data_IF_642028848646
#
_entry.id   IF_642028848646
#
_cell.length_a   1.000
_cell.length_b   1.000
_cell.length_c   1.000
_cell.angle_alpha   90.00
_cell.angle_beta   90.00
_cell.angle_gamma   90.00
#
_symmetry.space_group_name_H-M   'P 1'
#
loop_
_entity.id
_entity.type
_entity.pdbx_description
1 polymer ?
#
# COMPACT_ATOMS: atom_id res chain seq x y z
N UNK A 1 15.05 6.84 25.00
CA UNK A 1 15.29 6.23 23.63
C UNK A 1 14.80 4.88 23.42
N UNK A 2 13.60 4.87 22.67
CA UNK A 2 13.12 3.62 22.58
C UNK A 2 13.89 3.47 20.90
N UNK A 3 14.34 1.65 20.82
CA UNK A 3 15.16 0.81 20.04
C UNK A 3 14.26 1.51 18.72
N UNK A 4 14.44 1.88 17.51
CA UNK A 4 13.69 1.77 15.90
C UNK A 4 14.01 0.76 15.86
N UNK A 5 12.68 -0.18 15.70
CA UNK A 5 11.66 -1.55 15.34
C UNK A 5 12.40 -1.76 14.17
N UNK A 6 13.29 -0.73 13.10
CA UNK A 6 14.26 -1.06 12.03
C UNK A 6 15.51 -0.90 12.37
N UNK A 7 15.98 -2.44 12.40
CA UNK A 7 17.51 -2.60 12.30
C UNK A 7 18.68 -2.28 11.35
N UNK A 8 17.59 -2.51 10.24
CA UNK A 8 19.16 -2.00 9.32
C UNK A 8 18.33 -1.97 7.96
N UNK A 9 18.17 -0.65 6.65
CA UNK A 9 18.12 -0.87 5.87
C UNK A 9 17.86 -1.86 4.96
N UNK A 10 18.75 -2.59 5.22
CA UNK A 10 19.42 -4.01 4.21
C UNK A 10 18.37 -5.07 4.31
N UNK A 11 17.94 -5.24 5.37
CA UNK A 11 16.81 -5.94 5.62
C UNK A 11 15.11 -5.82 4.93
N UNK A 12 15.10 -4.65 4.55
CA UNK A 12 14.46 -3.81 3.36
C UNK A 12 14.29 -4.56 2.05
N UNK A 13 15.63 -4.64 1.41
CA UNK A 13 15.89 -4.67 0.30
C UNK A 13 15.69 -6.45 -0.20
N UNK A 14 14.88 -5.79 -1.26
CA UNK A 14 14.28 -7.10 -2.04
C UNK A 14 15.37 -7.50 -3.41
N UNK A 15 15.95 -6.37 -3.88
CA UNK A 15 16.89 -6.29 -5.27
C UNK A 15 17.53 -5.05 -4.84
N UNK A 16 18.85 -5.31 -5.51
CA UNK A 16 20.02 -4.04 -5.77
C UNK A 16 20.39 -4.76 -6.98
N UNK A 17 20.78 -3.80 -7.57
CA UNK A 17 21.96 -3.69 -8.93
C UNK A 17 22.73 -2.27 -8.98
N UNK A 18 23.46 -1.86 -10.37
CA UNK A 18 24.16 -0.72 -10.01
C UNK A 18 23.59 0.75 -10.13
N UNK A 19 22.11 0.87 -10.20
CA UNK A 19 21.20 1.43 -10.63
C UNK A 19 20.23 1.91 -9.85
N UNK A 20 19.52 0.55 -9.27
CA UNK A 20 18.24 0.74 -8.65
C UNK A 20 18.41 -0.40 -6.70
N UNK A 21 17.64 0.01 -6.04
CA UNK A 21 17.46 -0.48 -5.02
C UNK A 21 15.87 -0.35 -4.85
N UNK A 22 15.32 -1.96 -4.75
CA UNK A 22 13.89 -2.15 -4.73
C UNK A 22 13.80 -3.03 -3.53
N UNK A 23 12.95 -2.13 -2.31
CA UNK A 23 12.52 -2.72 -1.08
C UNK A 23 10.89 -3.21 -0.75
N UNK A 24 10.82 -4.02 0.30
CA UNK A 24 9.58 -4.25 0.75
C UNK A 24 9.41 -3.61 1.62
N UNK A 25 8.58 -1.98 2.46
CA UNK A 25 8.52 -1.40 2.81
C UNK A 25 8.04 -1.50 4.11
N UNK A 26 8.37 -1.46 5.12
CA UNK A 26 7.10 -2.53 6.54
C UNK A 26 6.19 -0.97 6.48
N UNK A 27 5.17 -1.00 7.21
CA UNK A 27 3.92 -0.25 7.68
C UNK A 27 4.46 0.80 8.63
N UNK A 28 3.53 1.47 8.84
CA UNK A 28 3.93 2.58 9.53
C UNK A 28 5.57 3.48 9.58
N UNK A 29 6.14 3.37 8.53
CA UNK A 29 7.53 3.98 7.94
C UNK A 29 6.72 5.04 6.84
N UNK A 30 7.65 6.00 6.84
CA UNK A 30 7.03 6.54 5.90
C UNK A 30 8.03 7.32 4.88
N UNK A 31 7.34 7.08 3.54
CA UNK A 31 8.87 6.73 2.42
C UNK A 31 9.44 7.99 1.85
N UNK A 32 9.18 9.35 2.72
CA UNK A 32 9.94 10.60 2.54
C UNK A 32 9.70 10.86 3.84
N UNK A 33 10.60 12.25 4.27
CA UNK A 33 10.58 13.04 5.24
C UNK A 33 9.47 13.22 5.55
N UNK A 34 9.20 13.70 6.51
CA UNK A 34 7.45 14.76 7.03
C UNK A 34 7.62 16.01 7.60
N UNK A 35 6.81 17.40 6.96
CA UNK A 35 7.72 18.62 7.53
C UNK A 35 7.95 18.76 8.40
N UNK A 36 7.18 18.56 9.74
CA UNK A 36 7.72 18.68 10.98
C UNK A 36 8.14 17.31 11.85
N UNK A 37 8.93 16.28 11.47
CA UNK A 37 9.43 15.59 12.24
C UNK A 37 10.51 15.27 12.07
N UNK A 38 11.88 15.14 13.11
CA UNK A 38 13.03 14.02 12.94
C UNK A 38 12.29 12.55 12.52
N UNK A 39 11.65 12.29 12.17
CA UNK A 39 10.75 10.44 12.33
C UNK A 39 11.87 9.82 11.29
N UNK A 40 11.70 8.45 11.21
CA UNK A 40 12.54 7.99 10.65
C UNK A 40 11.50 7.67 9.32
N UNK A 41 12.00 7.76 8.11
CA UNK A 41 11.87 7.68 6.65
C UNK A 41 12.53 6.78 6.07
N UNK A 42 11.90 5.93 5.00
CA UNK A 42 12.72 5.40 3.81
C UNK A 42 13.64 6.24 3.06
N UNK A 43 13.43 7.43 3.04
CA UNK A 43 14.45 8.64 2.24
C UNK A 43 15.92 8.56 2.86
N UNK A 44 16.05 8.93 4.62
CA UNK A 44 16.66 9.08 5.70
C UNK A 44 17.82 7.90 5.92
N UNK A 45 17.08 6.65 5.38
CA UNK A 45 17.28 5.09 5.56
C UNK A 45 18.37 5.00 4.40
N UNK A 46 17.11 4.94 3.18
CA UNK A 46 18.19 5.22 1.93
C UNK A 46 19.74 5.92 1.73
N UNK A 47 19.35 7.14 2.21
CA UNK A 47 20.43 8.04 2.03
C UNK A 47 21.94 7.99 3.40
N UNK A 48 21.49 7.15 4.28
CA UNK A 48 22.48 6.20 5.39
C UNK A 48 23.40 5.37 4.43
N UNK A 49 22.43 4.14 4.03
CA UNK A 49 22.79 3.33 3.07
C UNK A 49 23.73 3.18 1.90
N UNK A 50 23.15 4.91 1.08
CA UNK A 50 23.48 4.90 -0.02
C UNK A 50 23.82 6.03 0.18
N UNK A 51 24.83 7.24 0.29
CA UNK A 51 24.93 9.11 0.01
C UNK A 51 23.83 9.61 -1.23
N UNK A 52 23.56 9.00 -2.41
CA UNK A 52 23.27 9.74 -3.23
C UNK A 52 21.59 8.85 -3.75
N UNK A 53 21.19 8.23 -2.66
CA UNK A 53 20.02 7.31 -2.78
C UNK A 53 18.78 8.44 -2.99
N UNK A 54 17.64 7.98 -4.28
CA UNK A 54 16.84 9.06 -4.11
C UNK A 54 15.36 7.87 -4.07
N UNK A 55 14.31 8.60 -3.42
CA UNK A 55 13.27 7.46 -3.25
C UNK A 55 12.19 8.22 -4.82
N UNK A 56 11.73 7.25 -5.85
CA UNK A 56 11.16 6.98 -6.57
C UNK A 56 9.63 7.76 -6.90
N UNK A 57 9.24 7.00 -5.80
CA UNK A 57 7.83 7.34 -5.49
C UNK A 57 7.59 7.34 -4.58
N UNK A 58 5.65 7.40 -3.99
CA UNK A 58 5.66 7.08 -2.15
C UNK A 58 4.75 6.21 -2.44
N UNK A 59 4.70 5.88 -0.91
CA UNK A 59 3.40 4.59 -0.36
C UNK A 59 2.93 5.44 0.53
N UNK A 60 1.43 5.68 0.89
CA UNK A 60 1.12 6.32 2.41
C UNK A 60 2.05 5.29 3.71
N UNK A 61 2.33 6.22 4.37
CA UNK A 61 2.98 5.51 5.81
C UNK A 61 2.79 3.75 6.26
N UNK A 62 0.98 3.71 6.17
CA UNK A 62 0.46 2.85 6.34
C UNK A 62 0.62 1.47 5.72
N UNK A 63 0.55 1.96 4.25
CA UNK A 63 0.96 1.17 3.34
C UNK A 63 1.82 0.20 2.84
N UNK A 64 1.82 -1.14 2.97
CA UNK A 64 3.35 -1.82 2.69
C UNK A 64 3.52 -1.94 1.59
N UNK A 65 4.89 -2.41 0.65
CA UNK A 65 5.38 -3.49 -0.20
C UNK A 65 6.45 -2.66 -0.93
N UNK A 66 6.46 -2.94 -2.63
CA UNK A 66 7.25 -2.29 -2.98
C UNK A 66 7.57 -0.56 -3.07
N UNK A 67 8.94 -0.46 -2.93
CA UNK A 67 9.13 0.99 -2.81
C UNK A 67 10.44 1.18 -3.93
N UNK A 68 10.29 1.48 -4.92
CA UNK A 68 11.53 2.56 -5.90
C UNK A 68 12.32 3.06 -5.03
N UNK A 69 13.99 2.98 -5.69
CA UNK A 69 15.03 4.05 -4.94
C UNK A 69 15.83 3.96 -5.88
N UNK A 70 16.28 4.86 -6.63
CA UNK A 70 17.58 5.68 -7.54
C UNK A 70 18.72 5.33 -6.92
N UNK A 71 19.95 4.86 -7.50
CA UNK A 71 21.35 5.10 -6.76
C UNK A 71 21.98 6.49 -7.30
N UNK A 72 21.43 6.94 -8.22
CA UNK A 72 22.07 7.90 -9.37
C UNK A 72 20.84 8.91 -9.36
N UNK A 73 21.51 10.18 -9.95
CA UNK A 73 20.63 11.26 -10.51
C UNK A 73 19.96 10.86 -11.36
N UNK A 74 20.80 10.30 -13.18
CA UNK A 74 20.38 9.67 -14.21
C UNK A 74 19.08 9.02 -14.17
N UNK A 75 19.58 7.73 -13.35
CA UNK A 75 18.45 6.74 -12.89
C UNK A 75 17.15 7.20 -12.34
N UNK A 76 17.44 7.69 -11.19
CA UNK A 76 16.33 8.76 -10.98
C UNK A 76 15.13 8.95 -12.08
N UNK A 77 16.45 10.26 -12.59
CA UNK A 77 15.64 11.32 -13.85
C UNK A 77 15.05 9.74 -14.66
N UNK A 78 15.31 8.84 -15.38
CA UNK A 78 15.09 7.86 -16.06
C UNK A 78 13.59 7.30 -15.68
N UNK A 79 13.67 7.13 -14.41
CA UNK A 79 12.55 6.08 -13.72
C UNK A 79 11.60 7.35 -13.53
N UNK A 80 11.60 8.63 -13.30
CA UNK A 80 10.72 9.89 -12.85
C UNK A 80 9.68 9.99 -14.13
N UNK A 81 10.60 9.48 -15.13
CA UNK A 81 10.11 10.02 -16.99
C UNK A 81 8.45 8.26 -17.00
N UNK A 82 9.32 7.14 -16.59
CA UNK A 82 8.41 6.43 -16.64
C UNK A 82 7.29 6.57 -16.07
N UNK A 83 7.31 7.15 -14.71
CA UNK A 83 6.04 6.94 -13.69
C UNK A 83 5.29 8.12 -14.47
N UNK A 84 5.99 9.26 -15.26
CA UNK A 84 5.56 10.12 -15.56
C UNK A 84 4.41 10.49 -16.70
N UNK A 85 4.89 9.12 -17.25
CA UNK A 85 4.55 8.83 -18.86
C UNK A 85 3.30 7.59 -18.60
N UNK A 86 3.19 7.28 -17.45
CA UNK A 86 2.52 5.67 -16.44
C UNK A 86 2.79 4.87 -17.60
N UNK A 87 4.37 4.50 -17.51
CA UNK A 87 4.61 3.06 -18.42
C UNK A 87 5.06 2.07 -16.86
N UNK A 88 5.00 2.57 -15.64
CA UNK A 88 5.38 2.02 -14.60
C UNK A 88 3.96 1.28 -14.39
N UNK A 89 3.52 0.12 -14.50
CA UNK A 89 2.33 -1.11 -13.83
C UNK A 89 2.64 -1.08 -12.59
N UNK A 90 1.68 -0.94 -11.44
CA UNK A 90 1.48 -1.00 -10.07
C UNK A 90 0.57 -2.09 -10.16
N UNK A 91 0.83 -3.05 -9.33
CA UNK A 91 -0.41 -3.98 -8.89
C UNK A 91 -0.56 -3.60 -7.27
N UNK A 92 -1.38 -3.33 -6.63
CA UNK A 92 -1.81 -3.69 -4.95
C UNK A 92 -2.58 -4.49 -4.76
N UNK A 93 -2.33 -5.27 -3.90
CA UNK A 93 -4.30 -6.06 -3.17
C UNK A 93 -4.59 -5.49 -1.86
N UNK A 94 -5.39 -5.20 -2.00
CA UNK A 94 -6.72 -4.73 -0.66
C UNK A 94 -7.42 -6.09 0.11
N UNK A 95 -7.79 -6.08 1.27
CA UNK A 95 -8.96 -6.99 1.96
C UNK A 95 -9.81 -5.47 1.83
N UNK A 96 -11.19 -5.49 1.18
CA UNK A 96 -11.90 -4.61 1.35
C UNK A 96 -13.39 -5.37 2.06
N UNK A 97 -14.16 -4.61 2.64
CA UNK A 97 -14.87 -4.99 3.28
C UNK A 97 -16.44 -5.53 2.36
N UNK A 98 -17.24 -6.52 2.82
CA UNK A 98 -18.42 -7.58 1.84
C UNK A 98 -17.56 -7.79 0.93
N UNK A 99 -18.48 -8.48 -0.17
CA UNK A 99 -18.48 -9.27 -1.03
C UNK A 99 -19.46 -8.25 -2.49
N UNK A 100 -18.02 -8.13 -2.76
CA UNK A 100 -17.87 -7.63 -4.01
C UNK A 100 -17.34 -8.07 -5.35
N UNK A 101 -18.00 -8.33 -6.66
CA UNK A 101 -17.74 -8.86 -7.83
C UNK A 101 -17.15 -7.59 -8.63
N UNK A 102 -15.80 -7.46 -9.01
CA UNK A 102 -14.95 -6.62 -10.02
C UNK A 102 -14.39 -7.47 -11.12
N UNK A 103 -14.73 -7.44 -12.46
CA UNK A 103 -14.54 -7.52 -13.41
C UNK A 103 -13.63 -7.18 -14.25
N UNK A 104 -12.27 -6.39 -13.72
CA UNK A 104 -11.84 -5.24 -14.44
C UNK A 104 -12.30 -4.21 -14.46
N UNK A 105 -12.91 -3.88 -13.20
CA UNK A 105 -14.15 -2.51 -12.98
C UNK A 105 -13.15 -1.18 -13.20
N UNK A 106 -12.87 -0.59 -14.18
CA UNK A 106 -12.24 0.76 -14.07
C UNK A 106 -13.39 1.97 -13.28
N UNK A 107 -12.20 2.89 -12.25
CA UNK A 107 -12.93 4.02 -11.47
C UNK A 107 -12.04 4.96 -12.14
N UNK A 108 -12.69 5.95 -12.95
CA UNK A 108 -12.57 6.78 -13.90
C UNK A 108 -12.86 8.14 -13.06
N UNK A 109 -12.16 8.42 -11.96
CA UNK A 109 -12.93 9.47 -10.61
C UNK A 109 -12.06 10.77 -10.50
N UNK A 110 -11.82 11.62 -10.45
CA UNK A 110 -10.90 12.41 -10.66
C UNK A 110 -11.10 13.28 -9.30
N UNK A 111 -9.64 13.33 -8.72
CA UNK A 111 -9.33 13.83 -7.24
C UNK A 111 -8.93 14.52 -6.98
N UNK A 112 -9.45 15.53 -5.88
CA UNK A 112 -8.78 16.85 -5.39
C UNK A 112 -8.01 16.81 -4.31
N UNK A 113 -6.91 17.21 -3.88
CA UNK A 113 -6.11 17.16 -2.66
C UNK A 113 -6.81 18.34 -1.95
N UNK A 114 -7.35 18.39 -1.15
CA UNK A 114 -7.64 19.27 0.28
C UNK A 114 -6.68 19.61 1.52
N UNK A 115 -5.54 19.56 0.91
CA UNK A 115 -4.34 19.49 1.85
C UNK A 115 -4.66 18.69 3.33
N UNK A 116 -4.07 18.62 4.43
CA UNK A 116 -3.83 17.99 5.51
C UNK A 116 -3.99 16.62 5.76
N UNK A 117 -3.38 15.97 4.85
CA UNK A 117 -3.73 14.84 3.96
C UNK A 117 -5.00 14.21 3.67
N UNK A 118 -6.17 15.06 3.41
CA UNK A 118 -7.17 14.72 2.91
C UNK A 118 -7.85 15.18 1.28
N UNK A 119 -8.06 14.11 0.82
CA UNK A 119 -8.64 13.97 -0.71
C UNK A 119 -10.16 14.02 -0.83
N UNK A 120 -10.56 14.32 -1.97
CA UNK A 120 -12.39 14.33 -2.59
C UNK A 120 -12.28 13.90 -3.70
N UNK A 121 -13.47 13.20 -4.25
CA UNK A 121 -13.68 13.34 -5.53
C UNK A 121 -14.03 14.40 -5.61
N UNK A 122 -13.98 15.05 -6.74
CA UNK A 122 -14.64 16.56 -7.53
C UNK A 122 -14.11 16.98 -8.71
N UNK A 123 -15.21 16.29 -9.82
CA UNK A 123 -15.85 16.62 -11.03
C UNK A 123 -15.38 17.53 -11.92
N UNK A 124 -15.06 18.58 -11.11
CA UNK A 124 -14.88 20.33 -11.32
C UNK A 124 -12.96 20.49 -11.46
N UNK A 125 -12.55 20.43 -9.76
CA UNK A 125 -11.65 20.65 -10.03
C UNK A 125 -10.82 19.73 -9.71
N UNK A 126 -10.96 18.19 -9.89
CA UNK A 126 -10.05 17.29 -9.19
C UNK A 126 -8.85 16.94 -10.40
N UNK A 127 -7.73 16.32 -10.27
CA UNK A 127 -6.84 15.85 -11.12
C UNK A 127 -7.47 14.64 -11.79
N UNK A 128 -7.16 14.38 -13.23
CA UNK A 128 -7.53 12.80 -13.56
C UNK A 128 -7.26 11.61 -12.41
N UNK A 129 -7.98 11.01 -12.21
CA UNK A 129 -6.90 9.38 -11.47
C UNK A 129 -8.25 7.99 -11.70
N UNK A 130 -7.35 7.31 -12.45
CA UNK A 130 -8.27 6.09 -12.85
C UNK A 130 -7.35 4.82 -12.15
N UNK A 131 -8.49 3.58 -11.77
CA UNK A 131 -7.32 2.53 -11.00
C UNK A 131 -9.04 1.39 -11.77
N UNK A 132 -7.94 0.12 -12.19
CA UNK A 132 -8.91 -0.72 -11.83
C UNK A 132 -8.99 -1.44 -11.06
N UNK A 133 -9.91 -1.94 -10.90
CA UNK A 133 -9.87 -3.40 -10.04
C UNK A 133 -10.85 -4.81 -10.34
N UNK A 134 -9.98 -5.65 -9.49
CA UNK A 134 -10.59 -7.14 -9.72
C UNK A 134 -10.55 -7.96 -9.15
N UNK A 135 -11.60 -8.39 -8.36
CA UNK A 135 -11.53 -9.61 -7.43
C UNK A 135 -10.89 -10.87 -7.64
N UNK A 136 -9.90 -11.45 -6.86
CA UNK A 136 -8.69 -12.42 -6.68
C UNK A 136 -9.55 -13.73 -5.71
N UNK A 137 -10.26 -12.92 -4.60
CA UNK A 137 -10.95 -14.01 -3.85
C UNK A 137 -12.06 -13.49 -2.85
N UNK A 138 -13.07 -14.21 -2.67
CA UNK A 138 -13.97 -13.92 -2.30
C UNK A 138 -13.91 -14.42 -0.84
N UNK A 139 -14.35 -13.80 0.77
CA UNK A 139 -14.67 -14.80 1.98
C UNK A 139 -16.40 -13.90 2.27
N UNK A 140 -16.30 -14.68 3.19
CA UNK A 140 -18.02 -14.38 3.96
C UNK A 140 -18.56 -13.17 3.76
N UNK A 141 -17.61 -12.26 3.98
CA UNK A 141 -17.66 -10.61 4.53
C UNK A 141 -17.11 -9.96 4.11
N UNK A 142 -15.95 -10.32 3.28
CA UNK A 142 -14.90 -9.73 2.85
C UNK A 142 -14.02 -10.06 1.30
N UNK A 143 -13.53 -9.32 0.55
CA UNK A 143 -12.80 -9.93 -0.81
C UNK A 143 -11.82 -9.11 -1.00
N UNK A 144 -10.45 -10.05 -1.13
CA UNK A 144 -9.24 -9.95 -1.37
C UNK A 144 -9.18 -9.39 -3.35
N UNK A 145 -8.73 -7.99 -3.10
CA UNK A 145 -8.90 -7.73 -4.38
C UNK A 145 -7.47 -7.04 -5.26
N UNK A 146 -7.60 -6.97 -5.89
CA UNK A 146 -5.92 -6.85 -6.86
C UNK A 146 -6.55 -4.76 -7.40
N UNK A 147 -5.78 -3.93 -7.42
CA UNK A 147 -5.78 -2.66 -7.66
C UNK A 147 -4.77 -2.08 -8.51
N UNK A 148 -5.13 -1.82 -9.56
CA UNK A 148 -4.28 -1.79 -10.91
C UNK A 148 -4.55 0.25 -10.94
N UNK A 149 -3.35 0.74 -10.44
CA UNK A 149 -3.93 2.29 -10.40
C UNK A 149 -2.72 2.77 -11.46
N UNK A 150 -3.40 3.56 -12.75
CA UNK A 150 -2.52 4.24 -13.97
C UNK A 150 -2.51 5.01 -13.48
N UNK A 151 -2.61 5.89 -12.79
CA UNK A 151 -2.12 7.18 -12.02
C UNK A 151 -2.03 6.63 -10.73
N UNK A 152 -1.19 8.40 -10.15
CA UNK A 152 -0.74 8.21 -8.72
C UNK A 152 -0.75 9.59 -7.37
N UNK A 153 -2.38 9.61 -7.57
CA UNK A 153 -2.67 10.58 -6.57
C UNK A 153 -2.93 10.21 -5.14
N UNK A 154 -2.75 11.10 -4.56
CA UNK A 154 -2.50 10.75 -3.04
C UNK A 154 -4.35 10.44 -2.39
N UNK A 155 -4.15 9.09 -2.11
CA UNK A 155 -5.15 7.95 -1.27
C UNK A 155 -5.75 7.47 -2.37
N UNK A 156 -5.44 7.31 -3.73
CA UNK A 156 -6.44 7.12 -4.72
C UNK A 156 -6.92 5.98 -4.86
N UNK A 157 -6.55 4.86 -4.96
CA UNK A 157 -6.95 3.65 -4.43
C UNK A 157 -8.15 3.42 -3.34
N UNK A 158 -7.71 3.98 -1.61
CA UNK A 158 -8.53 4.10 -1.09
C UNK A 158 -9.79 4.72 -1.15
N UNK A 159 -9.46 6.19 -1.78
CA UNK A 159 -11.00 6.68 -1.94
C UNK A 159 -12.03 5.92 -2.96
N UNK A 160 -11.44 5.71 -4.19
CA UNK A 160 -12.19 5.11 -4.93
C UNK A 160 -12.60 3.85 -5.15
N UNK A 161 -12.22 2.80 -4.06
CA UNK A 161 -12.70 1.70 -3.57
C UNK A 161 -14.03 2.21 -2.81
N UNK A 162 -13.71 3.73 -2.10
CA UNK A 162 -15.07 3.70 -1.09
C UNK A 162 -16.16 4.39 -1.93
N UNK A 163 -15.97 4.76 -3.10
CA UNK A 163 -16.85 5.01 -3.70
C UNK A 163 -17.81 4.33 -4.68
N UNK A 164 -17.59 2.80 -4.69
CA UNK A 164 -17.63 0.99 -4.59
C UNK A 164 -18.07 1.24 -3.44
N UNK A 165 -18.46 1.45 -2.59
CA UNK A 165 -19.07 1.14 -1.22
C UNK A 165 -18.09 -0.03 -1.09
N UNK A 166 -17.16 -0.29 -0.97
CA UNK A 166 -16.03 -1.49 -1.15
C UNK A 166 -14.88 -1.01 -0.05
N UNK A 167 -14.81 0.00 1.32
CA UNK A 167 -13.73 0.27 2.09
C UNK A 167 -13.02 -0.59 2.49
N UNK A 168 -11.83 -0.28 2.37
CA UNK A 168 -10.48 -1.17 2.99
C UNK A 168 -10.79 -1.43 4.50
N UNK A 169 -10.78 -2.52 4.77
CA UNK A 169 -10.78 -3.18 6.25
C UNK A 169 -9.57 -2.40 6.70
N UNK A 170 -10.02 -1.55 7.75
CA UNK A 170 -9.26 -0.79 8.63
C UNK A 170 -9.29 0.51 8.10
N UNK A 171 -9.48 0.74 7.03
CA UNK A 171 -9.53 2.42 6.55
C UNK A 171 -10.92 3.45 7.41
N UNK A 172 -10.40 3.81 8.64
CA UNK A 172 -11.65 4.33 9.08
C UNK A 172 -11.74 5.79 8.33
N UNK A 173 -10.54 6.41 7.74
CA UNK A 173 -10.53 7.65 7.32
C UNK A 173 -12.00 7.50 6.27
N UNK A 174 -11.36 6.72 4.88
CA UNK A 174 -13.09 6.54 4.09
C UNK A 174 -13.74 5.23 4.81
N UNK A 175 -14.51 5.05 6.06
CA UNK A 175 -15.47 4.14 6.32
C UNK A 175 -15.33 2.51 6.71
N UNK A 176 -13.67 2.18 6.75
CA UNK A 176 -13.19 0.97 6.87
C UNK A 176 -13.37 0.73 8.41
N UNK A 177 -13.82 -0.41 8.77
CA UNK A 177 -13.21 -1.13 9.78
C UNK A 177 -12.53 -1.86 10.23
N UNK A 178 -12.20 -1.55 11.47
CA UNK A 178 -10.99 -2.60 12.10
C UNK A 178 -11.54 -3.81 12.24
N UNK A 179 -10.85 -5.01 12.14
CA UNK A 179 -11.39 -6.55 11.60
C UNK A 179 -10.93 -7.02 12.88
N UNK A 180 -11.85 -7.75 13.15
CA UNK A 180 -11.37 -8.55 15.11
C UNK A 180 -11.80 -9.96 14.77
N UNK A 181 -11.08 -10.66 15.78
CA UNK A 181 -11.28 -12.13 15.14
C UNK A 181 -12.51 -12.34 15.75
N UNK A 182 -13.23 -11.68 16.70
CA UNK A 182 -14.33 -12.16 17.12
C UNK A 182 -15.52 -11.72 16.09
N UNK A 183 -15.46 -11.19 15.42
CA UNK A 183 -16.34 -10.96 14.25
C UNK A 183 -15.93 -12.09 13.03
N UNK A 184 -15.17 -12.65 12.88
CA UNK A 184 -15.08 -13.10 11.89
C UNK A 184 -15.05 -15.08 12.61
N UNK A 185 -14.51 -15.41 13.49
CA UNK A 185 -15.18 -16.73 14.24
C UNK A 185 -16.22 -16.42 15.17
N UNK A 186 -17.35 -16.75 14.64
CA UNK A 186 -18.48 -16.80 15.03
C UNK A 186 -18.87 -17.42 16.38
N UNK A 187 -18.01 -18.89 16.61
CA UNK A 187 -18.18 -19.75 17.70
C UNK A 187 -16.82 -19.94 18.18
N UNK A 188 -16.86 -20.11 19.61
CA UNK A 188 -15.90 -20.37 20.55
C UNK A 188 -14.41 -19.47 20.46
N UNK A 189 -14.70 -18.41 20.22
CA UNK A 189 -13.63 -17.23 20.81
C UNK A 189 -14.06 -17.24 22.26
N UNK A 190 -13.24 -16.95 23.12
CA UNK A 190 -13.14 -16.35 23.89
C UNK A 190 -11.69 -15.94 24.47
N UNK A 191 -11.89 -14.47 25.14
CA UNK A 191 -10.79 -13.69 25.57
C UNK A 191 -10.49 -14.07 27.10
N UNK A 192 -9.23 -13.91 27.28
CA UNK A 192 -8.73 -13.74 28.44
C UNK A 192 -9.27 -12.82 29.05
N UNK A 193 -9.33 -13.67 30.74
CA UNK A 193 -10.14 -12.46 31.65
C UNK A 193 -9.06 -11.05 31.66
N UNK A 194 -9.98 -9.88 31.43
CA UNK A 194 -9.32 -8.77 31.87
C UNK A 194 -8.65 -8.04 30.42
N UNK A 195 -8.39 -8.68 29.36
CA UNK A 195 -7.59 -8.41 27.94
C UNK A 195 -8.94 -7.49 27.05
N UNK A 196 -8.59 -6.11 26.25
CA UNK A 196 -9.26 -5.96 25.35
C UNK A 196 -8.90 -6.51 24.01
N UNK A 197 -10.05 -6.72 23.06
CA UNK A 197 -9.60 -7.39 21.68
C UNK A 197 -9.05 -6.81 20.68
N UNK A 198 -7.66 -6.74 20.38
CA UNK A 198 -7.01 -6.05 19.74
C UNK A 198 -7.49 -6.11 18.17
N UNK A 199 -7.36 -5.31 17.25
CA UNK A 199 -8.13 -6.08 15.69
C UNK A 199 -6.52 -6.55 15.07
N UNK A 200 -7.20 -7.53 14.05
CA UNK A 200 -6.18 -8.30 13.78
C UNK A 200 -4.97 -7.47 12.51
N UNK A 201 -5.45 -6.47 12.27
CA UNK A 201 -4.50 -5.48 11.49
C UNK A 201 -4.83 -4.24 12.25
N UNK A 202 -3.48 -3.39 12.34
CA UNK A 202 -3.67 -1.88 13.45
C UNK A 202 -3.44 -0.68 11.97
N UNK A 203 -4.07 -0.93 11.12
CA UNK A 203 -4.02 -0.04 10.10
C UNK A 203 -4.60 -1.03 8.61
N UNK A 204 -5.36 0.00 7.57
CA UNK A 204 -5.91 -0.59 6.13
C UNK A 204 -4.98 -1.25 5.52
N UNK A 205 -5.68 -2.46 5.30
CA UNK A 205 -5.03 -3.76 4.40
C UNK A 205 -4.83 -3.49 3.16
N UNK A 206 -3.71 -2.60 2.91
CA UNK A 206 -3.53 -2.01 1.27
C UNK A 206 -1.80 -2.71 1.19
N UNK A 207 -1.21 -3.44 0.68
CA UNK A 207 0.03 -3.74 0.15
C UNK A 207 0.47 -3.23 -1.35
N UNK A 208 1.59 -2.45 -1.82
CA UNK A 208 1.74 -2.88 -2.75
C UNK A 208 2.56 -4.13 -3.41
N UNK A 209 1.91 -4.97 -4.27
CA UNK A 209 2.34 -6.14 -4.07
C UNK A 209 3.53 -5.87 -5.55
N UNK A 210 2.94 -5.49 -6.49
CA UNK A 210 3.47 -5.74 -7.86
C UNK A 210 4.04 -4.59 -8.70
N UNK A 211 5.51 -4.95 -9.14
CA UNK A 211 6.31 -3.78 -10.13
C UNK A 211 6.42 -4.18 -11.00
N UNK A 212 6.18 -4.08 -12.63
CA UNK A 212 6.93 -3.52 -13.34
C UNK A 212 7.39 -2.53 -14.44
N UNK A 213 7.86 -2.04 -14.94
CA UNK A 213 8.57 -1.44 -16.18
C UNK A 213 9.72 -1.97 -16.76
N UNK A 214 10.98 -1.13 -18.18
CA UNK A 214 11.54 -0.85 -18.45
C UNK A 214 12.14 0.23 -18.28
N UNK A 215 13.45 0.05 -18.10
CA UNK A 215 14.45 0.93 -17.83
C UNK A 215 16.02 0.89 -19.04
N UNK A 216 16.06 1.92 -20.10
CA UNK A 216 16.50 1.37 -21.43
C UNK A 216 16.13 -0.16 -21.82
N UNK A 217 16.47 -1.01 -22.16
CA UNK A 217 16.27 -2.18 -22.54
C UNK A 217 16.34 -3.14 -21.63
N UNK A 218 15.89 -2.88 -20.53
CA UNK A 218 15.96 -4.07 -19.53
C UNK A 218 14.80 -4.26 -18.79
N UNK A 219 14.33 -4.77 -18.95
CA UNK A 219 12.56 -5.25 -17.96
C UNK A 219 12.91 -5.33 -16.60
N UNK A 220 12.46 -5.07 -15.81
CA UNK A 220 12.04 -5.21 -14.44
C UNK A 220 10.65 -5.86 -13.95
N UNK A 221 10.54 -6.47 -13.12
CA UNK A 221 9.51 -7.30 -12.36
C UNK A 221 9.81 -7.48 -10.86
N UNK A 222 9.05 -6.94 -10.08
CA UNK A 222 9.34 -7.22 -9.18
C UNK A 222 8.06 -7.48 -7.86
N UNK A 223 8.02 -8.26 -6.77
CA UNK A 223 6.80 -8.75 -6.38
C UNK A 223 7.27 -8.90 -4.62
N UNK A 224 6.37 -7.97 -3.93
CA UNK A 224 6.83 -8.39 -2.09
C UNK A 224 5.76 -8.97 -1.60
N UNK A 225 6.59 -10.10 -0.55
CA UNK A 225 6.09 -10.75 0.33
C UNK A 225 4.99 -10.27 1.01
N UNK A 226 3.47 -10.49 1.28
CA UNK A 226 2.81 -9.66 2.57
C UNK A 226 3.45 -9.73 3.83
N UNK A 227 3.28 -8.57 4.56
CA UNK A 227 3.70 -8.40 5.76
C UNK A 227 2.93 -8.90 6.41
N UNK A 228 3.31 -9.61 7.89
CA UNK A 228 3.29 -10.59 8.58
C UNK A 228 1.31 -10.47 9.08
N UNK A 229 1.43 -8.94 9.44
CA UNK A 229 -0.04 -8.82 9.64
C UNK A 229 -1.09 -8.75 8.74
N UNK A 230 -0.96 -8.74 7.72
CA UNK A 230 -1.47 -8.81 5.89
C UNK A 230 -1.70 -10.32 5.80
N UNK A 231 -0.72 -11.24 6.23
CA UNK A 231 -0.92 -12.46 5.67
C UNK A 231 -1.79 -13.03 7.09
N UNK A 232 -1.80 -12.80 8.36
CA UNK A 232 -2.37 -12.98 9.41
C UNK A 232 -3.84 -13.04 9.16
N UNK A 233 -4.35 -11.93 8.57
CA UNK A 233 -5.59 -11.61 8.51
C UNK A 233 -5.91 -12.32 6.98
N UNK A 234 -5.35 -12.53 6.10
CA UNK A 234 -5.74 -13.01 5.13
C UNK A 234 -6.22 -14.96 5.29
N UNK A 235 -4.97 -15.11 6.32
CA UNK A 235 -5.06 -16.98 7.37
C UNK A 235 -6.35 -17.00 7.72
N UNK A 236 -6.91 -15.75 8.36
CA UNK A 236 -7.82 -15.59 9.59
C UNK A 236 -9.25 -16.15 8.41
N UNK A 237 -9.21 -14.77 7.27
CA UNK A 237 -10.34 -14.81 6.85
C UNK A 237 -10.81 -16.31 6.11
N UNK A 238 -9.36 -17.28 5.53
CA UNK A 238 -9.64 -18.47 5.23
C UNK A 238 -9.93 -19.41 5.67
N UNK A 239 -9.40 -19.08 7.02
CA UNK A 239 -9.85 -20.49 8.09
C UNK A 239 -11.29 -20.05 9.08
N UNK A 240 -11.95 -19.20 8.17
CA UNK A 240 -13.35 -18.94 9.07
C UNK A 240 -14.38 -18.63 7.92
N UNK A 241 -14.00 -19.37 6.89
CA UNK A 241 -14.85 -18.45 5.37
C UNK A 241 -16.40 -19.40 5.39
N UNK A 242 -16.45 -20.40 6.66
CA UNK A 242 -17.70 -21.31 6.33
C UNK A 242 -18.54 -20.69 7.16
#
# INVERSE_FOLDING_TARGET
MGKSKYNKFEELILHEDDNLIVINKPPFLASLDEREGEGLSVHRLAKQYYAEAQVCHRLDKETSGLLLIAKNPETYRAVSIEFERRRVAKTYHAVIEGTHIFEDLLVDLPILNMGNKNVTIDRANGKRAETYFKSLRYFKHYTLVECRPITGRMHQIRIHLATQRASIAGDELYKGKPVFLSQIKKRGFTMGKGREEEPIMKRFALHARELRFTLGEKQYHFEAPYPKDFAALLKQLEKYDD
#
